data_IF_846065160222
#
_entry.id   IF_846065160222
#
_cell.length_a   1.000
_cell.length_b   1.000
_cell.length_c   1.000
_cell.angle_alpha   90.00
_cell.angle_beta   90.00
_cell.angle_gamma   90.00
#
_symmetry.space_group_name_H-M   'P 1'
#
loop_
_entity.id
_entity.type
_entity.pdbx_description
1 polymer ?
#
# COMPACT_ATOMS: atom_id res chain seq x y z
N UNK A 1 -11.18 -20.17 -26.38
CA UNK A 1 -10.40 -18.62 -26.31
C UNK A 1 -11.65 -17.87 -26.00
N UNK A 2 -11.27 -17.67 -24.41
CA UNK A 2 -12.44 -16.52 -24.06
C UNK A 2 -11.47 -15.62 -23.29
N UNK A 3 -12.03 -14.50 -24.86
CA UNK A 3 -11.13 -13.19 -24.66
C UNK A 3 -11.15 -12.61 -23.16
N UNK A 4 -10.37 -11.48 -23.07
CA UNK A 4 -9.88 -10.57 -21.81
C UNK A 4 -11.06 -9.47 -21.33
N UNK A 5 -11.50 -9.84 -20.14
CA UNK A 5 -12.27 -8.93 -19.23
C UNK A 5 -12.33 -9.13 -17.70
N UNK A 6 -11.44 -8.70 -17.62
CA UNK A 6 -11.08 -8.14 -16.04
C UNK A 6 -10.40 -7.29 -15.31
N UNK A 7 -10.33 -5.95 -16.16
CA UNK A 7 -9.87 -5.08 -15.80
C UNK A 7 -10.29 -4.02 -15.13
N UNK A 8 -11.74 -4.00 -14.33
CA UNK A 8 -12.80 -3.36 -13.83
C UNK A 8 -12.88 -3.56 -12.12
N UNK A 9 -11.64 -4.13 -11.22
CA UNK A 9 -11.80 -3.72 -9.92
C UNK A 9 -10.57 -2.91 -9.04
N UNK A 10 -10.38 -1.76 -9.42
CA UNK A 10 -9.44 -0.72 -8.87
C UNK A 10 -9.41 0.56 -8.80
N UNK A 11 -11.14 0.64 -8.07
CA UNK A 11 -11.68 1.93 -8.63
C UNK A 11 -12.21 2.09 -6.20
N UNK A 12 -12.20 1.24 -5.42
CA UNK A 12 -12.74 1.25 -4.57
C UNK A 12 -12.15 0.78 -3.17
N UNK A 13 -10.58 1.45 -3.48
CA UNK A 13 -9.87 1.55 -2.30
C UNK A 13 -8.83 2.58 -2.33
N UNK A 14 -9.12 3.69 -2.79
CA UNK A 14 -8.45 4.74 -2.67
C UNK A 14 -8.51 5.35 -0.98
N UNK A 15 -9.90 5.31 -0.49
CA UNK A 15 -9.57 5.98 0.66
C UNK A 15 -9.26 5.15 2.03
N UNK A 16 -9.01 4.21 2.12
CA UNK A 16 -8.20 2.68 2.80
C UNK A 16 -6.56 2.98 2.57
N UNK A 17 -5.74 3.02 1.06
CA UNK A 17 -4.54 2.41 0.63
C UNK A 17 -4.15 3.65 0.20
N UNK A 18 -4.52 5.08 1.18
CA UNK A 18 -3.58 6.30 1.22
C UNK A 18 -2.39 6.32 2.52
N UNK A 19 -3.10 5.41 3.52
CA UNK A 19 -2.13 5.29 4.51
C UNK A 19 -0.63 4.81 3.57
N UNK A 20 0.44 5.36 4.07
CA UNK A 20 1.64 4.69 3.16
C UNK A 20 2.26 3.28 4.41
N UNK A 21 2.25 2.25 3.44
CA UNK A 21 2.74 1.05 3.88
C UNK A 21 3.79 1.38 5.16
N UNK A 22 3.44 2.33 5.70
CA UNK A 22 4.91 2.13 6.69
C UNK A 22 4.89 1.61 7.46
N UNK A 23 6.04 0.92 7.41
CA UNK A 23 6.70 -0.32 9.09
C UNK A 23 6.05 0.38 10.00
N UNK A 24 4.44 -0.46 10.41
CA UNK A 24 4.28 -0.02 11.66
C UNK A 24 5.08 -0.08 12.87
N UNK A 25 5.55 1.32 13.51
CA UNK A 25 6.56 0.52 14.78
C UNK A 25 5.70 -0.71 15.67
N UNK A 26 6.68 -1.59 15.91
CA UNK A 26 6.16 -2.60 16.73
C UNK A 26 5.30 -2.14 18.05
N UNK A 27 5.73 -0.89 18.35
CA UNK A 27 5.45 -0.69 19.57
C UNK A 27 4.69 0.46 19.55
N UNK A 28 3.69 0.52 18.49
CA UNK A 28 2.40 1.67 18.49
C UNK A 28 1.15 0.91 18.58
N UNK A 29 0.24 1.67 19.81
CA UNK A 29 -1.25 1.31 20.09
C UNK A 29 -1.82 0.97 18.99
N UNK A 30 -1.97 0.10 18.78
CA UNK A 30 -3.24 -0.37 17.29
C UNK A 30 -4.81 0.45 18.31
N UNK A 31 -5.19 1.05 17.36
CA UNK A 31 -6.63 2.23 18.00
C UNK A 31 -7.90 2.50 16.99
N UNK A 32 -9.03 2.54 17.52
CA UNK A 32 -9.79 2.34 16.43
C UNK A 32 -10.38 4.04 15.84
N UNK A 33 -11.18 3.57 15.27
CA UNK A 33 -11.85 5.27 14.56
C UNK A 33 -11.72 6.31 15.78
N UNK A 34 -12.01 5.98 17.48
CA UNK A 34 -12.46 6.99 17.91
C UNK A 34 -11.25 7.17 18.77
N UNK A 35 -9.99 6.90 17.70
CA UNK A 35 -8.25 6.90 18.63
C UNK A 35 -8.20 6.69 20.09
N UNK A 36 -9.31 5.66 20.56
CA UNK A 36 -8.42 4.65 21.65
C UNK A 36 -7.76 2.88 20.94
N UNK A 37 -7.30 2.86 22.07
CA UNK A 37 -6.32 1.64 21.61
C UNK A 37 -7.37 0.90 21.87
N UNK A 38 -6.99 -0.31 20.87
CA UNK A 38 -8.00 -1.96 20.96
C UNK A 38 -8.08 -2.78 22.18
N UNK A 39 -8.69 -3.44 22.49
CA UNK A 39 -8.41 -4.36 23.50
C UNK A 39 -7.22 -5.92 22.91
N UNK A 40 -6.12 -6.03 23.36
CA UNK A 40 -5.64 -6.77 23.37
C UNK A 40 -5.84 -7.76 22.22
N UNK A 41 -7.43 -9.13 22.53
CA UNK A 41 -7.23 -9.84 21.78
C UNK A 41 -7.65 -9.33 20.16
N UNK A 42 -8.22 -8.01 20.16
CA UNK A 42 -8.68 -7.62 19.14
C UNK A 42 -6.99 -6.81 18.25
N UNK A 43 -6.21 -6.29 18.85
CA UNK A 43 -5.15 -5.76 18.26
C UNK A 43 -4.30 -7.57 17.97
N UNK A 44 -4.53 -8.54 18.66
CA UNK A 44 -3.68 -9.84 18.28
C UNK A 44 -4.48 -10.21 17.28
N UNK A 45 -6.18 -10.08 16.79
CA UNK A 45 -6.59 -10.56 15.60
C UNK A 45 -6.26 -10.03 14.36
N UNK A 46 -6.11 -8.48 14.71
CA UNK A 46 -5.53 -7.41 13.43
C UNK A 46 -4.69 -7.43 12.87
N UNK A 47 -3.55 -8.05 13.70
CA UNK A 47 -2.22 -8.19 13.58
C UNK A 47 -2.08 -9.60 12.84
N UNK A 48 -2.94 -10.75 13.23
CA UNK A 48 -3.23 -11.93 12.08
C UNK A 48 -3.24 -11.99 11.09
N UNK A 49 -4.66 -10.47 10.87
CA UNK A 49 -5.37 -10.12 9.28
C UNK A 49 -4.64 -9.92 8.49
N UNK A 50 -3.50 -8.71 8.91
CA UNK A 50 -2.62 -7.49 8.70
C UNK A 50 -1.42 -8.79 7.69
N UNK A 51 -0.99 -9.25 8.37
CA UNK A 51 0.13 -10.76 7.64
C UNK A 51 -0.67 -11.44 7.16
N UNK A 52 -1.78 -12.12 7.07
CA UNK A 52 -2.63 -12.64 6.04
C UNK A 52 -2.87 -12.01 4.68
N UNK A 53 -3.09 -10.76 4.79
CA UNK A 53 -3.46 -9.90 4.04
C UNK A 53 -1.86 -9.41 2.90
N UNK A 54 -1.12 -9.37 3.88
CA UNK A 54 0.64 -8.82 2.84
C UNK A 54 1.13 -10.80 2.44
N UNK A 55 0.97 -11.59 3.08
CA UNK A 55 1.23 -12.59 2.09
C UNK A 55 0.28 -12.82 0.76
N UNK A 56 -0.90 -12.34 0.88
CA UNK A 56 -1.53 -12.22 -0.25
C UNK A 56 -1.14 -11.56 -1.12
N UNK A 57 -1.24 -10.37 -1.17
CA UNK A 57 -0.49 -9.20 -1.65
C UNK A 57 0.76 -9.55 -2.18
N UNK A 58 2.06 -10.51 -1.76
CA UNK A 58 3.13 -10.65 -2.28
C UNK A 58 2.62 -12.06 -2.96
N UNK A 59 1.90 -13.23 -3.11
CA UNK A 59 1.81 -13.81 -3.62
C UNK A 59 0.96 -13.41 -5.15
N UNK A 60 0.39 -12.69 -4.67
CA UNK A 60 -0.75 -11.31 -5.91
C UNK A 60 1.07 -10.72 -7.04
N UNK A 61 1.66 -9.87 -6.20
CA UNK A 61 2.80 -9.30 -7.18
C UNK A 61 3.63 -10.48 -7.48
N UNK A 62 3.78 -11.62 -6.82
CA UNK A 62 4.76 -12.78 -7.48
C UNK A 62 3.68 -13.32 -8.99
N UNK A 63 2.75 -13.26 -8.75
CA UNK A 63 1.89 -13.61 -10.43
C UNK A 63 2.00 -12.67 -11.30
N UNK A 64 1.88 -11.35 -11.45
CA UNK A 64 2.37 -10.44 -12.50
C UNK A 64 2.94 -11.44 -13.46
N UNK A 65 2.60 -10.58 -14.36
CA UNK A 65 3.23 -11.18 -16.10
C UNK A 65 4.32 -9.69 -16.10
N UNK A 66 5.07 -10.15 -16.83
CA UNK A 66 6.28 -8.72 -17.49
C UNK A 66 5.65 -7.60 -18.04
N UNK A 67 4.64 -8.12 -18.67
CA UNK A 67 3.46 -6.81 -18.92
C UNK A 67 2.79 -5.91 -17.94
N UNK A 68 2.71 -6.64 -16.83
CA UNK A 68 1.56 -6.19 -16.03
C UNK A 68 3.20 -5.45 -15.01
N UNK A 69 3.49 -5.69 -14.79
CA UNK A 69 4.96 -4.84 -13.74
C UNK A 69 5.92 -4.30 -14.56
N UNK A 70 5.40 -3.87 -16.31
CA UNK A 70 6.26 -2.81 -17.05
C UNK A 70 5.02 -1.76 -16.52
N UNK A 71 3.96 -2.01 -16.66
CA UNK A 71 2.90 -0.69 -16.28
C UNK A 71 2.64 -0.50 -14.84
N UNK A 72 2.74 -0.95 -14.19
CA UNK A 72 3.55 -1.14 -12.76
C UNK A 72 4.31 -0.10 -12.66
N UNK A 73 5.48 -0.59 -13.14
CA UNK A 73 7.02 0.73 -13.07
C UNK A 73 6.30 2.32 -14.09
N UNK A 74 5.24 1.88 -15.06
CA UNK A 74 5.34 3.25 -15.60
C UNK A 74 4.05 3.94 -14.75
N UNK A 75 3.01 3.49 -14.06
CA UNK A 75 2.04 3.92 -13.18
C UNK A 75 2.95 4.59 -12.04
N UNK A 76 4.09 3.81 -11.45
CA UNK A 76 5.15 4.54 -10.89
C UNK A 76 5.88 6.04 -11.13
N UNK A 77 6.06 5.89 -11.92
CA UNK A 77 7.06 6.65 -12.67
C UNK A 77 6.11 7.98 -12.65
N UNK A 78 4.62 7.71 -13.42
CA UNK A 78 3.31 9.03 -13.70
C UNK A 78 3.40 9.48 -11.88
N UNK A 79 3.28 8.81 -11.17
CA UNK A 79 2.97 9.03 -9.75
C UNK A 79 4.25 9.69 -9.11
N UNK A 80 5.08 9.47 -9.50
CA UNK A 80 6.25 10.28 -8.83
C UNK A 80 6.34 11.69 -9.67
N UNK A 81 5.85 11.76 -10.99
CA UNK A 81 5.83 13.15 -11.49
C UNK A 81 4.72 14.07 -10.84
N UNK A 82 3.24 13.46 -10.32
CA UNK A 82 2.11 13.76 -9.60
C UNK A 82 3.20 14.32 -8.27
N UNK A 83 3.28 13.89 -7.36
CA UNK A 83 4.15 14.15 -6.24
C UNK A 83 5.26 15.51 -6.74
N UNK A 84 6.16 15.27 -7.36
CA UNK A 84 7.13 16.48 -7.79
C UNK A 84 6.25 17.74 -7.85
N UNK A 85 5.45 18.02 -8.88
CA UNK A 85 4.05 18.81 -9.16
C UNK A 85 3.46 19.33 -7.86
N UNK A 86 3.24 18.49 -6.65
CA UNK A 86 2.80 18.75 -5.82
C UNK A 86 3.44 18.98 -4.73
N UNK A 87 4.88 19.91 -5.22
CA UNK A 87 5.67 20.06 -3.93
C UNK A 87 6.72 18.81 -3.20
N UNK A 88 6.04 17.81 -3.40
CA UNK A 88 6.87 16.66 -2.33
C UNK A 88 7.62 16.46 -3.03
N UNK A 89 9.13 16.24 -1.93
CA UNK A 89 10.67 15.94 -1.92
C UNK A 89 10.30 14.55 -3.17
N UNK A 90 11.64 14.30 -4.02
CA UNK A 90 11.63 13.30 -4.97
C UNK A 90 12.14 12.29 -3.85
N UNK A 91 11.49 10.99 -3.73
CA UNK A 91 11.88 9.32 -3.08
C UNK A 91 13.58 9.60 -3.07
N UNK A 92 14.12 10.13 -2.37
CA UNK A 92 15.97 10.18 -2.57
C UNK A 92 16.74 11.33 -1.96
N UNK A 93 15.68 12.52 -1.36
CA UNK A 93 16.16 13.64 -0.83
C UNK A 93 15.67 13.73 0.70
N UNK A 94 15.81 12.26 1.47
CA UNK A 94 15.37 12.47 2.82
C UNK A 94 17.04 12.04 3.54
N UNK A 95 18.07 12.84 3.46
CA UNK A 95 19.48 13.06 3.28
C UNK A 95 19.95 14.01 3.35
N UNK A 96 19.58 14.82 2.96
CA UNK A 96 20.55 16.33 2.94
C UNK A 96 19.53 17.70 3.59
N UNK A 97 19.00 17.40 4.66
CA UNK A 97 18.66 18.57 5.64
C UNK A 97 19.83 18.80 6.32
N UNK A 98 20.55 20.02 6.53
CA UNK A 98 21.53 20.38 7.69
C UNK A 98 20.86 20.20 8.49
#
# INVERSE_FOLDING_TARGET
MVRIAAVALLAFAASALAAPHARRDANEPIVDFDGKPLAEAKQKEFLDLEQQGNKKFDELLASYTDKQQGIEDELNAISEKQRVILGFPEEGEEGAAK
#
